data_IF_735303227388
#
_entry.id   IF_735303227388
#
_cell.length_a   1.000
_cell.length_b   1.000
_cell.length_c   1.000
_cell.angle_alpha   90.00
_cell.angle_beta   90.00
_cell.angle_gamma   90.00
#
_symmetry.space_group_name_H-M   'P 1'
#
loop_
_entity.id
_entity.type
_entity.pdbx_description
1 polymer ?
#
# COMPACT_ATOMS: atom_id res chain seq x y z
N UNK A 1 40.79 -65.32 -9.41
CA UNK A 1 39.47 -65.94 -10.30
C UNK A 1 38.52 -65.19 -10.25
N UNK A 2 38.73 -64.40 -11.90
CA UNK A 2 37.40 -63.92 -12.80
C UNK A 2 36.57 -62.13 -11.54
N UNK A 3 36.93 -61.49 -12.23
CA UNK A 3 36.23 -60.44 -12.93
C UNK A 3 34.88 -60.20 -13.08
N UNK A 4 34.69 -59.54 -13.73
CA UNK A 4 33.46 -58.59 -14.27
C UNK A 4 32.43 -58.16 -13.35
N UNK A 5 32.47 -56.37 -13.48
CA UNK A 5 31.69 -55.36 -14.21
C UNK A 5 30.06 -55.38 -14.29
N UNK A 6 29.72 -54.40 -14.17
CA UNK A 6 29.39 -53.09 -14.43
C UNK A 6 27.82 -52.26 -13.17
N UNK A 7 28.36 -51.05 -13.07
CA UNK A 7 28.89 -49.90 -14.03
C UNK A 7 28.97 -48.97 -13.11
N UNK A 8 29.87 -47.67 -13.08
CA UNK A 8 30.48 -46.86 -13.28
C UNK A 8 28.63 -45.79 -13.03
N UNK A 9 29.61 -44.67 -12.20
CA UNK A 9 30.77 -43.69 -12.09
C UNK A 9 30.37 -41.99 -10.93
N UNK A 10 30.81 -42.08 -10.93
CA UNK A 10 30.87 -40.68 -10.02
C UNK A 10 30.47 -39.92 -9.44
N UNK A 11 30.34 -38.98 -8.60
CA UNK A 11 31.35 -38.87 -7.44
C UNK A 11 30.64 -38.03 -6.30
N UNK A 12 31.48 -38.35 -5.26
CA UNK A 12 31.49 -36.69 -4.27
C UNK A 12 30.33 -35.39 -3.83
N UNK A 13 29.92 -35.61 -2.99
CA UNK A 13 30.79 -35.02 -1.93
C UNK A 13 29.65 -34.11 -0.09
N UNK A 14 30.74 -34.74 0.86
CA UNK A 14 31.02 -34.66 1.74
C UNK A 14 30.04 -33.51 2.45
N UNK A 15 29.20 -33.77 3.76
CA UNK A 15 28.87 -32.44 4.90
C UNK A 15 27.42 -31.85 4.93
N UNK A 16 26.83 -32.16 6.27
CA UNK A 16 26.26 -32.34 7.14
C UNK A 16 26.06 -31.10 7.89
N UNK A 17 24.94 -30.23 8.35
CA UNK A 17 23.54 -30.72 8.64
C UNK A 17 22.96 -29.69 8.67
N UNK A 18 21.40 -29.29 8.47
CA UNK A 18 20.58 -27.95 9.94
C UNK A 18 19.41 -28.50 9.57
N UNK A 19 18.62 -28.16 10.65
CA UNK A 19 17.18 -28.13 11.18
C UNK A 19 16.33 -27.58 10.08
N UNK A 20 14.98 -28.76 9.76
CA UNK A 20 13.81 -27.73 9.71
C UNK A 20 12.85 -27.86 10.06
N UNK A 21 12.85 -26.60 11.17
CA UNK A 21 11.36 -26.04 11.50
C UNK A 21 10.23 -26.12 10.63
N UNK A 22 9.54 -26.97 10.72
CA UNK A 22 8.17 -26.88 9.68
C UNK A 22 7.60 -25.62 10.72
N UNK A 23 6.83 -24.78 10.02
CA UNK A 23 6.07 -23.71 10.50
C UNK A 23 4.80 -23.88 8.94
N UNK A 24 4.02 -24.27 9.57
CA UNK A 24 2.69 -23.98 8.86
C UNK A 24 1.61 -22.98 8.95
N UNK A 25 1.42 -22.38 8.17
CA UNK A 25 0.80 -21.15 8.04
C UNK A 25 -0.59 -21.35 7.10
N UNK A 26 -1.54 -21.59 7.24
CA UNK A 26 -2.47 -21.27 6.52
C UNK A 26 -3.32 -20.13 6.71
N UNK A 27 -2.81 -18.99 6.31
CA UNK A 27 -3.74 -17.67 5.99
C UNK A 27 -4.06 -17.45 4.67
N UNK A 28 -5.69 -17.52 4.48
CA UNK A 28 -6.45 -17.45 3.66
C UNK A 28 -6.44 -15.78 3.84
N UNK A 29 -6.13 -14.55 3.24
CA UNK A 29 -7.12 -13.31 3.45
C UNK A 29 -7.28 -13.67 2.65
N UNK A 30 -9.02 -13.00 2.72
CA UNK A 30 -9.85 -12.95 2.11
C UNK A 30 -10.07 -11.57 2.05
N UNK A 31 -9.65 -10.54 0.88
CA UNK A 31 -9.41 -9.27 -0.16
C UNK A 31 -11.04 -9.17 -0.33
N UNK A 32 -11.19 -7.86 0.02
CA UNK A 32 -12.71 -7.65 -0.12
C UNK A 32 -12.42 -7.07 -1.79
N UNK A 33 -13.66 -7.87 -2.64
CA UNK A 33 -13.34 -7.35 -4.68
C UNK A 33 -13.84 -6.27 -4.96
N UNK A 34 -13.89 -4.78 -4.24
CA UNK A 34 -14.16 -3.59 -4.28
C UNK A 34 -12.95 -2.51 -4.75
N UNK A 35 -12.04 -3.44 -5.73
CA UNK A 35 -10.77 -2.46 -6.14
C UNK A 35 -11.34 -1.76 -7.68
N UNK A 36 -11.46 -0.66 -7.68
CA UNK A 36 -12.03 0.39 -8.53
C UNK A 36 -10.69 0.81 -9.49
N UNK A 37 -10.25 -0.08 -10.37
CA UNK A 37 -8.75 -0.09 -11.36
C UNK A 37 -8.51 1.74 -11.56
N UNK A 38 -7.68 2.07 -10.99
CA UNK A 38 -6.89 3.61 -10.81
C UNK A 38 -7.49 4.12 -12.39
N UNK A 39 -8.11 4.39 -12.65
CA UNK A 39 -8.49 4.83 -14.28
C UNK A 39 -8.19 6.09 -14.62
N UNK A 40 -7.01 6.15 -14.05
CA UNK A 40 -6.12 7.70 -14.54
C UNK A 40 -5.74 7.50 -16.10
N UNK A 41 -6.82 8.70 -16.57
CA UNK A 41 -6.65 9.02 -18.40
C UNK A 41 -5.50 9.31 -18.82
N UNK A 42 -4.76 9.59 -19.89
CA UNK A 42 -3.97 10.66 -19.98
C UNK A 42 -4.84 11.80 -20.50
N UNK A 43 -6.09 12.04 -21.06
CA UNK A 43 -6.61 13.68 -20.95
C UNK A 43 -7.02 13.68 -19.57
N UNK A 44 -7.36 12.93 -18.18
CA UNK A 44 -7.16 13.84 -17.01
C UNK A 44 -5.40 14.18 -16.59
N UNK A 45 -4.62 13.33 -16.97
CA UNK A 45 -3.20 14.00 -16.66
C UNK A 45 -3.10 15.64 -17.50
N UNK A 46 -3.69 15.45 -18.76
CA UNK A 46 -3.07 16.46 -19.53
C UNK A 46 -4.46 17.77 -18.96
N UNK A 47 -5.29 17.42 -18.78
CA UNK A 47 -6.60 18.88 -18.22
C UNK A 47 -5.41 19.07 -16.27
N UNK A 48 -4.87 18.05 -15.73
CA UNK A 48 -4.50 18.48 -14.32
C UNK A 48 -2.89 19.15 -15.00
N UNK A 49 -2.47 18.97 -15.52
CA UNK A 49 -1.18 19.71 -15.85
C UNK A 49 -1.31 21.47 -16.44
N UNK A 50 -2.52 21.02 -17.06
CA UNK A 50 -3.17 22.56 -17.39
C UNK A 50 -3.49 23.03 -16.98
N UNK A 51 -4.21 23.07 -15.86
CA UNK A 51 -5.12 24.04 -14.52
C UNK A 51 -4.32 23.65 -13.50
N UNK A 52 -3.16 23.17 -13.28
CA UNK A 52 -2.23 23.26 -12.19
C UNK A 52 -1.83 24.50 -12.27
N UNK A 53 -2.32 25.39 -11.15
CA UNK A 53 -1.14 26.85 -11.02
C UNK A 53 0.02 27.20 -10.90
N UNK A 54 0.99 25.53 -10.85
CA UNK A 54 1.92 25.43 -10.27
C UNK A 54 2.74 26.50 -11.35
N UNK A 55 4.17 26.87 -10.22
CA UNK A 55 5.51 27.75 -11.10
C UNK A 55 5.94 26.57 -11.92
N UNK A 56 5.82 25.05 -11.55
CA UNK A 56 6.76 24.31 -12.16
C UNK A 56 6.04 24.04 -13.76
N UNK A 57 5.04 24.45 -13.93
CA UNK A 57 3.97 24.20 -15.18
C UNK A 57 3.58 25.64 -16.17
N UNK A 58 4.43 26.11 -17.08
CA UNK A 58 4.58 26.95 -17.52
C UNK A 58 3.12 27.32 -18.40
N UNK A 59 2.36 28.43 -18.27
CA UNK A 59 1.42 29.01 -18.77
C UNK A 59 0.72 28.77 -20.16
N UNK A 60 1.61 27.62 -20.58
CA UNK A 60 1.25 27.26 -21.86
C UNK A 60 0.30 26.23 -21.92
N UNK A 61 -0.54 25.88 -23.29
CA UNK A 61 -0.93 24.48 -23.10
C UNK A 61 0.02 23.79 -23.59
N UNK A 62 0.17 22.42 -22.40
CA UNK A 62 0.56 21.07 -22.38
C UNK A 62 0.11 20.41 -23.70
N UNK A 63 0.31 19.69 -24.07
CA UNK A 63 -0.24 18.55 -25.60
C UNK A 63 0.26 17.42 -25.46
N UNK A 64 0.01 16.07 -24.77
CA UNK A 64 1.26 14.81 -25.13
C UNK A 64 1.33 14.25 -26.67
N UNK A 65 2.08 14.01 -26.58
CA UNK A 65 2.74 13.17 -28.26
C UNK A 65 3.22 12.07 -28.20
N UNK A 66 2.83 11.36 -28.94
CA UNK A 66 3.24 9.66 -29.13
C UNK A 66 4.96 10.01 -29.05
N UNK A 67 5.67 9.31 -27.89
CA UNK A 67 7.20 9.36 -27.91
C UNK A 67 7.70 8.13 -28.60
N UNK A 68 7.00 6.69 -28.97
CA UNK A 68 7.57 5.41 -28.59
C UNK A 68 6.88 4.54 -28.67
N UNK A 69 6.69 2.99 -28.77
CA UNK A 69 5.96 2.22 -28.74
C UNK A 69 5.16 2.01 -26.94
N UNK A 70 4.14 2.28 -26.80
CA UNK A 70 3.26 2.31 -25.64
C UNK A 70 3.08 3.42 -24.68
N UNK A 71 3.88 4.95 -25.30
CA UNK A 71 4.08 6.08 -24.37
C UNK A 71 4.23 7.21 -25.19
N UNK A 72 3.02 8.42 -24.78
CA UNK A 72 2.88 9.43 -24.58
C UNK A 72 4.68 10.31 -23.73
N UNK A 73 4.70 11.62 -24.30
CA UNK A 73 5.06 12.41 -23.79
C UNK A 73 4.76 13.82 -23.89
N UNK A 74 5.32 14.94 -22.93
CA UNK A 74 5.04 16.28 -23.04
C UNK A 74 6.46 16.62 -22.85
N UNK A 75 7.32 17.96 -23.04
CA UNK A 75 7.67 18.52 -22.39
C UNK A 75 7.39 19.71 -21.77
N UNK A 76 8.10 20.09 -20.54
CA UNK A 76 7.82 21.14 -20.11
C UNK A 76 8.94 21.96 -19.81
N UNK A 77 9.81 22.22 -19.93
CA UNK A 77 10.92 23.28 -19.63
C UNK A 77 12.45 22.88 -20.23
N UNK A 78 12.88 23.00 -21.00
CA UNK A 78 14.20 22.90 -21.70
C UNK A 78 14.56 21.76 -21.93
N UNK A 79 15.03 20.65 -21.38
CA UNK A 79 15.39 18.95 -22.14
C UNK A 79 14.37 18.01 -20.69
N UNK A 80 13.81 18.28 -19.78
CA UNK A 80 12.64 17.99 -18.79
C UNK A 80 11.61 17.28 -19.86
N UNK A 81 11.06 16.31 -19.44
CA UNK A 81 9.68 15.97 -20.20
C UNK A 81 9.20 14.41 -19.15
N UNK A 82 7.74 14.84 -19.18
CA UNK A 82 7.21 13.85 -18.85
C UNK A 82 6.78 12.38 -19.81
N UNK A 83 6.65 11.42 -19.37
CA UNK A 83 6.62 10.18 -20.38
C UNK A 83 5.22 9.84 -19.51
N UNK A 84 3.82 9.54 -20.19
CA UNK A 84 3.24 8.47 -19.34
C UNK A 84 3.16 7.38 -20.60
N UNK A 85 3.02 6.23 -19.84
CA UNK A 85 3.13 4.78 -20.49
C UNK A 85 1.49 4.49 -20.58
N UNK A 86 1.08 3.84 -21.58
CA UNK A 86 -0.14 3.84 -22.05
C UNK A 86 -0.43 2.57 -22.23
N UNK A 87 -1.74 2.02 -21.49
CA UNK A 87 -1.91 0.53 -21.65
C UNK A 87 -2.45 0.41 -23.01
N UNK A 88 -1.51 -0.66 -23.47
CA UNK A 88 -1.70 -1.49 -24.77
C UNK A 88 -3.28 -1.96 -25.63
N UNK A 89 -4.03 -2.38 -24.77
CA UNK A 89 -5.55 -2.68 -24.29
C UNK A 89 -6.20 -1.43 -24.65
N UNK A 90 -6.39 -0.58 -23.44
CA UNK A 90 -6.83 0.56 -22.97
C UNK A 90 -6.34 1.60 -23.29
N UNK A 91 -5.71 1.85 -24.64
CA UNK A 91 -4.52 3.08 -25.23
C UNK A 91 -5.13 4.53 -24.81
N UNK A 92 -5.68 4.50 -23.58
CA UNK A 92 -5.72 5.75 -22.77
C UNK A 92 -5.34 6.21 -21.32
N UNK A 93 -5.49 4.60 -20.87
CA UNK A 93 -5.15 4.83 -19.59
C UNK A 93 -3.43 4.50 -19.39
N UNK A 94 -3.49 5.57 -18.62
CA UNK A 94 -1.57 5.62 -17.84
C UNK A 94 -1.82 4.41 -16.84
N UNK A 95 -0.48 3.91 -16.95
CA UNK A 95 -0.07 2.91 -15.88
C UNK A 95 1.11 3.32 -15.31
N UNK A 96 2.00 4.22 -15.80
CA UNK A 96 3.31 4.57 -15.53
C UNK A 96 3.63 6.12 -16.16
N UNK A 97 4.74 7.22 -14.70
CA UNK A 97 4.74 8.12 -15.39
C UNK A 97 6.21 8.57 -14.43
N UNK A 98 6.96 8.81 -16.06
CA UNK A 98 8.42 9.14 -15.91
C UNK A 98 8.56 10.73 -16.08
N UNK A 99 9.28 11.56 -14.88
CA UNK A 99 10.16 12.66 -15.17
C UNK A 99 11.11 12.37 -15.44
N UNK A 100 11.21 12.91 -16.63
CA UNK A 100 13.32 12.61 -17.09
C UNK A 100 13.74 13.99 -17.19
N UNK A 101 14.85 14.17 -16.76
CA UNK A 101 15.92 14.98 -17.27
C UNK A 101 17.31 14.59 -17.98
N UNK A 102 16.93 15.27 -19.38
CA UNK A 102 18.18 15.06 -20.63
C UNK A 102 19.48 16.24 -20.40
N UNK A 103 19.08 16.75 -19.45
CA UNK A 103 20.36 17.86 -19.24
C UNK A 103 21.39 17.08 -17.95
N UNK A 104 21.28 15.99 -17.50
CA UNK A 104 22.01 15.06 -17.06
C UNK A 104 22.24 15.97 -15.60
N UNK A 105 21.04 15.64 -14.97
CA UNK A 105 20.98 16.14 -13.47
C UNK A 105 20.54 17.55 -12.88
N UNK A 106 21.22 18.16 -14.34
CA UNK A 106 21.01 20.02 -13.83
C UNK A 106 19.51 20.13 -13.61
N UNK A 107 18.68 19.57 -13.68
CA UNK A 107 17.46 20.41 -13.06
C UNK A 107 16.40 19.23 -12.16
N UNK A 108 17.81 18.09 -11.36
CA UNK A 108 17.42 17.58 -10.26
C UNK A 108 15.66 18.39 -9.45
N UNK A 109 16.22 19.91 -8.90
CA UNK A 109 15.04 20.31 -7.84
C UNK A 109 13.74 20.02 -8.48
N UNK A 110 14.07 20.78 -10.07
CA UNK A 110 12.88 21.44 -10.82
C UNK A 110 11.29 19.59 -10.76
N UNK A 111 12.82 18.20 -11.18
CA UNK A 111 12.46 16.90 -11.26
C UNK A 111 11.31 17.03 -9.52
N UNK A 112 12.40 17.15 -8.36
CA UNK A 112 12.08 16.80 -7.57
C UNK A 112 10.54 17.65 -7.24
N UNK A 113 10.35 18.39 -7.17
CA UNK A 113 9.42 19.54 -7.31
C UNK A 113 8.19 19.06 -7.70
N UNK A 114 8.01 18.73 -9.18
CA UNK A 114 7.14 18.11 -10.13
C UNK A 114 6.53 16.66 -9.59
N UNK A 115 7.65 15.76 -9.18
CA UNK A 115 7.28 14.57 -8.10
C UNK A 115 6.45 14.54 -7.34
N UNK A 116 6.63 16.01 -6.10
CA UNK A 116 5.87 16.54 -5.33
C UNK A 116 4.42 16.24 -5.84
N UNK A 117 4.34 17.62 -6.91
CA UNK A 117 2.73 17.44 -7.46
C UNK A 117 2.32 16.33 -7.62
N UNK A 118 2.64 15.69 -8.17
CA UNK A 118 2.47 14.18 -8.24
C UNK A 118 2.18 13.36 -7.21
N UNK A 119 2.78 13.28 -6.52
CA UNK A 119 3.15 12.45 -5.15
C UNK A 119 1.79 12.94 -4.51
N UNK A 120 1.19 13.93 -4.14
CA UNK A 120 0.17 15.14 -3.77
C UNK A 120 -0.69 14.65 -4.53
N UNK A 121 -1.24 14.54 -5.69
CA UNK A 121 -2.26 14.58 -6.33
C UNK A 121 -2.56 13.12 -6.17
N UNK A 122 -1.70 12.19 -6.17
CA UNK A 122 -2.16 10.54 -5.95
C UNK A 122 -2.44 10.04 -4.37
N UNK A 123 -2.60 11.16 -3.38
CA UNK A 123 -2.92 11.36 -1.93
C UNK A 123 -2.28 10.94 -0.74
N UNK A 124 -1.13 11.41 -1.25
CA UNK A 124 0.22 11.09 -0.36
C UNK A 124 0.27 12.87 0.69
N UNK A 125 0.06 12.46 1.92
CA UNK A 125 0.16 13.85 2.80
C UNK A 125 1.19 14.10 2.79
N UNK A 126 2.12 13.54 2.89
CA UNK A 126 3.76 14.35 2.71
C UNK A 126 4.30 14.03 1.97
N UNK A 127 4.23 14.67 0.87
CA UNK A 127 5.41 14.23 -0.64
C UNK A 127 6.67 14.59 -1.10
N UNK A 128 7.05 15.14 0.37
CA UNK A 128 8.59 15.19 1.24
C UNK A 128 9.20 14.16 1.90
N UNK A 129 8.76 13.68 2.72
CA UNK A 129 8.58 11.89 3.26
C UNK A 129 8.96 11.35 2.46
N UNK A 130 7.71 10.98 1.57
CA UNK A 130 8.17 10.38 -0.07
C UNK A 130 8.95 10.15 -0.95
N UNK A 131 9.76 11.64 -1.03
CA UNK A 131 10.59 11.45 -1.82
C UNK A 131 12.53 11.23 -1.30
N UNK A 132 12.20 11.57 0.53
CA UNK A 132 13.28 11.48 1.63
C UNK A 132 13.41 9.83 0.96
N UNK A 133 12.60 8.90 1.16
CA UNK A 133 12.57 7.99 1.68
C UNK A 133 12.91 6.98 0.37
N UNK A 134 12.23 7.32 -1.36
CA UNK A 134 12.85 6.98 -1.88
C UNK A 134 14.21 7.12 -2.83
N UNK A 135 15.11 8.61 -1.79
CA UNK A 135 16.37 9.09 -2.24
C UNK A 135 17.08 7.91 -1.28
N UNK A 136 16.82 8.34 0.11
CA UNK A 136 17.76 7.75 0.96
C UNK A 136 18.01 5.67 0.57
N UNK A 137 16.45 5.04 0.21
CA UNK A 137 16.68 3.93 -0.38
C UNK A 137 17.78 3.56 -1.72
N UNK A 138 17.50 4.79 -2.74
CA UNK A 138 18.76 4.91 -3.56
C UNK A 138 20.27 5.11 -3.21
N UNK A 139 20.65 5.50 -2.32
CA UNK A 139 21.75 6.19 -1.78
C UNK A 139 22.17 5.11 -1.23
N UNK A 140 21.77 3.58 -0.64
CA UNK A 140 21.73 3.04 0.48
C UNK A 140 21.40 1.26 -0.56
N UNK A 141 21.47 1.56 -2.21
CA UNK A 141 21.56 0.22 -2.63
C UNK A 141 23.09 0.11 -3.40
N UNK A 142 23.30 -0.92 -2.84
CA UNK A 142 24.70 -1.46 -3.37
C UNK A 142 24.69 -2.13 -4.78
N UNK A 143 25.58 -1.20 -5.36
CA UNK A 143 25.53 -2.14 -7.34
C UNK A 143 25.44 -0.87 -8.40
N UNK A 144 25.61 -1.34 -9.66
CA UNK A 144 26.09 -0.50 -10.70
C UNK A 144 25.25 0.83 -11.43
N UNK A 145 24.15 0.77 -10.52
CA UNK A 145 22.73 1.64 -10.76
C UNK A 145 22.44 2.18 -9.50
N UNK A 146 22.53 3.11 -9.11
CA UNK A 146 21.75 3.70 -8.22
C UNK A 146 20.35 3.76 -8.17
N UNK A 147 19.50 2.77 -8.11
CA UNK A 147 18.17 2.82 -7.82
C UNK A 147 17.31 2.89 -6.44
N UNK A 148 16.54 3.59 -6.04
CA UNK A 148 15.92 3.05 -4.85
C UNK A 148 14.33 3.33 -5.09
N UNK A 149 13.80 2.39 -4.51
CA UNK A 149 11.76 2.03 -4.90
C UNK A 149 11.01 2.16 -3.68
N UNK A 150 10.23 2.86 -3.07
CA UNK A 150 9.56 3.20 -2.37
C UNK A 150 7.95 3.22 -3.06
N UNK A 151 7.17 2.17 -2.24
CA UNK A 151 6.01 1.83 -2.30
C UNK A 151 4.92 2.69 -1.39
N UNK A 152 4.00 3.08 -1.97
CA UNK A 152 2.69 4.05 -1.10
C UNK A 152 1.87 4.20 -1.74
N UNK A 153 0.63 3.63 -1.11
CA UNK A 153 -0.80 3.91 -1.93
C UNK A 153 -1.20 2.74 -3.42
N UNK A 154 -0.30 1.66 -3.88
CA UNK A 154 0.01 1.09 -4.81
C UNK A 154 0.60 1.96 -6.08
N UNK A 155 1.70 3.38 -5.42
CA UNK A 155 2.28 3.62 -6.26
C UNK A 155 3.37 3.60 -6.14
N UNK A 156 4.54 2.53 -7.13
CA UNK A 156 5.77 2.59 -6.80
C UNK A 156 6.80 4.26 -7.42
N UNK A 157 7.26 4.84 -6.26
CA UNK A 157 8.31 5.53 -6.30
C UNK A 157 9.35 5.41 -6.30
N UNK A 158 9.98 5.83 -7.66
CA UNK A 158 11.07 5.12 -8.09
C UNK A 158 12.07 6.50 -8.29
N UNK A 159 13.29 6.67 -7.54
CA UNK A 159 14.31 7.77 -8.05
C UNK A 159 15.33 6.50 -8.68
N UNK A 160 15.94 6.99 -9.92
CA UNK A 160 17.15 6.36 -11.05
C UNK A 160 18.04 7.21 -10.76
N UNK A 161 19.30 7.31 -10.01
CA UNK A 161 20.56 7.77 -10.81
C UNK A 161 21.20 6.82 -11.31
N UNK A 162 21.55 7.40 -13.18
CA UNK A 162 22.34 6.85 -14.13
C UNK A 162 23.46 7.90 -14.27
N UNK A 163 24.47 7.49 -13.74
CA UNK A 163 25.72 8.44 -13.59
C UNK A 163 25.07 9.49 -12.93
N UNK A 164 25.28 10.95 -14.02
CA UNK A 164 24.66 12.28 -13.23
C UNK A 164 23.52 13.02 -13.47
N UNK A 165 22.57 11.63 -14.65
CA UNK A 165 21.29 11.51 -14.47
C UNK A 165 20.41 11.01 -13.64
N UNK A 166 19.24 12.21 -13.11
CA UNK A 166 18.78 11.69 -12.21
C UNK A 166 16.95 11.24 -12.99
N UNK A 167 16.55 10.45 -12.77
CA UNK A 167 14.94 10.49 -13.08
C UNK A 167 14.34 9.70 -11.97
N UNK A 168 12.83 10.72 -12.12
CA UNK A 168 12.22 10.04 -11.10
C UNK A 168 10.91 8.89 -11.96
N UNK A 169 10.54 7.87 -11.71
CA UNK A 169 9.16 7.60 -12.49
C UNK A 169 8.57 6.99 -11.03
N UNK A 170 6.94 7.02 -11.61
CA UNK A 170 5.70 6.59 -10.66
C UNK A 170 5.03 5.42 -11.42
N UNK A 171 5.45 4.30 -10.80
CA UNK A 171 4.37 3.43 -11.89
C UNK A 171 3.49 3.12 -10.65
N UNK A 172 2.54 3.08 -11.38
CA UNK A 172 0.67 2.96 -10.89
C UNK A 172 0.73 1.50 -11.23
N UNK A 173 0.75 0.58 -9.93
CA UNK A 173 0.23 -1.03 -9.77
C UNK A 173 -1.41 -0.45 -10.43
N UNK A 174 -1.87 -1.60 -11.04
CA UNK A 174 -3.88 -1.36 -11.50
C UNK A 174 -4.00 -2.38 -9.94
N UNK A 175 -5.46 -2.24 -9.69
CA UNK A 175 -5.71 -2.90 -8.81
C UNK A 175 -5.90 -4.27 -8.62
N UNK A 176 -5.23 -4.88 -9.47
CA UNK A 176 -5.57 -6.64 -9.74
C UNK A 176 -4.12 -7.04 -8.94
N UNK A 177 -3.73 -6.05 -8.21
CA UNK A 177 -2.43 -6.86 -6.89
C UNK A 177 -3.26 -6.89 -6.02
N UNK A 178 -4.36 -7.65 -5.41
CA UNK A 178 -4.49 -7.66 -4.19
C UNK A 178 -3.73 -9.03 -4.07
N UNK A 179 -2.70 -8.49 -2.96
CA UNK A 179 -1.72 -9.23 -1.72
C UNK A 179 -2.66 -10.99 -1.65
N UNK A 180 -3.25 -11.40 -2.47
CA UNK A 180 -3.46 -13.29 -2.37
C UNK A 180 -2.42 -13.97 -2.18
N UNK A 181 -2.37 -15.24 -1.95
CA UNK A 181 -1.26 -16.22 -2.03
C UNK A 181 -0.98 -16.32 -3.43
N UNK A 182 -1.98 -16.29 -3.99
CA UNK A 182 -1.65 -16.93 -5.38
C UNK A 182 -0.43 -16.01 -6.33
N UNK A 183 -0.39 -15.15 -6.10
CA UNK A 183 0.37 -13.81 -6.38
C UNK A 183 1.95 -14.23 -5.98
N UNK A 184 2.29 -14.74 -4.81
CA UNK A 184 3.42 -14.42 -4.41
C UNK A 184 3.80 -16.43 -4.65
N UNK A 185 2.90 -16.99 -5.44
CA UNK A 185 3.47 -18.50 -5.81
C UNK A 185 3.73 -18.43 -7.83
N UNK A 186 3.00 -17.18 -8.33
CA UNK A 186 3.28 -16.63 -9.41
C UNK A 186 4.65 -16.49 -10.01
N UNK A 187 4.86 -17.26 -11.28
CA UNK A 187 6.43 -16.94 -12.11
C UNK A 187 6.60 -15.62 -12.56
N UNK A 188 5.36 -14.37 -12.57
CA UNK A 188 5.63 -13.48 -12.68
C UNK A 188 6.03 -12.50 -11.53
N UNK A 189 5.35 -13.05 -10.41
CA UNK A 189 5.92 -12.42 -8.52
C UNK A 189 7.11 -13.03 -8.76
N UNK A 190 7.84 -13.93 -9.25
CA UNK A 190 9.21 -14.90 -8.90
C UNK A 190 10.16 -13.44 -10.02
N UNK A 191 9.67 -13.18 -11.13
CA UNK A 191 10.35 -12.58 -12.21
C UNK A 191 10.49 -11.05 -11.40
N UNK A 192 9.15 -10.77 -10.99
CA UNK A 192 9.00 -9.18 -10.27
C UNK A 192 10.27 -9.05 -8.96
N UNK A 193 9.82 -9.76 -7.69
CA UNK A 193 10.51 -9.91 -7.07
C UNK A 193 12.28 -10.53 -7.17
N UNK A 194 12.65 -11.34 -8.42
CA UNK A 194 13.78 -11.65 -8.88
C UNK A 194 14.41 -10.11 -9.22
N UNK A 195 13.84 -9.42 -9.84
CA UNK A 195 14.56 -8.03 -10.24
C UNK A 195 14.03 -7.26 -9.01
N UNK A 196 13.54 -6.98 -8.25
CA UNK A 196 13.54 -6.14 -6.55
C UNK A 196 14.30 -7.08 -5.93
N UNK A 197 14.39 -7.95 -5.47
CA UNK A 197 15.28 -8.91 -4.29
C UNK A 197 16.39 -9.23 -4.25
N UNK A 198 16.99 -9.79 -5.88
CA UNK A 198 18.57 -9.67 -5.88
C UNK A 198 19.45 -9.26 -5.40
N UNK A 199 19.65 -8.14 -4.62
CA UNK A 199 20.36 -7.19 -4.00
C UNK A 199 19.49 -6.40 -2.67
N UNK A 200 18.54 -7.32 -1.89
CA UNK A 200 18.39 -6.73 -0.89
C UNK A 200 18.14 -7.66 0.39
N UNK A 201 19.51 -7.85 1.22
CA UNK A 201 19.43 -8.45 2.58
C UNK A 201 19.83 -7.60 3.65
N UNK A 202 18.68 -7.73 4.57
CA UNK A 202 18.95 -7.35 5.76
C UNK A 202 18.35 -5.43 6.39
N UNK A 203 17.27 -5.38 7.17
CA UNK A 203 17.52 -4.92 8.38
C UNK A 203 15.81 -4.56 8.94
N UNK A 204 15.22 -4.53 9.32
CA UNK A 204 14.00 -4.24 9.96
C UNK A 204 14.47 -3.23 11.30
N UNK A 205 14.48 -2.28 11.18
CA UNK A 205 13.85 -1.57 12.12
C UNK A 205 12.80 -0.59 12.33
N UNK A 206 11.84 -0.70 12.70
CA UNK A 206 10.56 -0.47 12.62
C UNK A 206 10.59 1.61 12.94
N UNK A 207 10.01 1.96 11.43
CA UNK A 207 9.75 3.43 11.56
C UNK A 207 8.80 3.64 11.55
N UNK A 208 8.14 4.84 12.62
CA UNK A 208 6.56 5.09 12.71
C UNK A 208 6.41 5.63 11.16
N UNK A 209 5.38 5.40 10.55
CA UNK A 209 4.79 6.23 9.40
C UNK A 209 3.48 6.59 10.27
N UNK A 210 2.70 7.24 10.64
CA UNK A 210 1.40 7.61 11.16
C UNK A 210 0.28 6.48 10.77
N UNK A 211 0.40 5.59 11.72
CA UNK A 211 -0.23 4.58 11.63
C UNK A 211 -1.80 5.14 11.71
N UNK A 212 -2.71 4.92 10.93
CA UNK A 212 -4.69 5.39 11.27
C UNK A 212 -4.91 4.14 11.97
N UNK A 213 -5.81 3.79 13.13
CA UNK A 213 -5.97 3.18 14.01
C UNK A 213 -6.21 1.84 13.72
N UNK A 214 -6.77 1.23 12.73
CA UNK A 214 -7.28 0.57 11.97
C UNK A 214 -6.55 0.06 10.82
N UNK A 215 -4.85 0.67 10.65
CA UNK A 215 -3.66 -0.36 9.91
C UNK A 215 -3.79 -1.51 10.07
N UNK A 216 -3.97 -1.84 11.19
CA UNK A 216 -3.76 -3.32 12.18
C UNK A 216 -4.57 -4.28 12.66
N UNK A 217 -5.87 -3.62 11.74
CA UNK A 217 -7.57 -4.79 11.64
C UNK A 217 -7.02 -5.86 11.52
N UNK A 218 -7.52 -6.73 12.42
CA UNK A 218 -7.94 -8.46 12.48
C UNK A 218 -9.55 -8.63 11.89
N UNK A 219 -9.76 -9.77 11.27
CA UNK A 219 -10.81 -10.39 10.89
C UNK A 219 -11.19 -11.64 11.86
N UNK A 220 -11.95 -12.00 12.20
CA UNK A 220 -12.52 -13.18 13.25
C UNK A 220 -13.97 -13.18 12.95
N UNK A 221 -14.12 -14.51 12.62
CA UNK A 221 -15.28 -15.55 12.62
C UNK A 221 -16.02 -15.45 13.70
N UNK A 222 -17.54 -15.54 13.46
CA UNK A 222 -18.31 -15.30 14.96
C UNK A 222 -18.82 -16.87 14.72
N UNK A 223 -18.73 -17.65 15.82
CA UNK A 223 -18.96 -19.18 15.80
C UNK A 223 -20.48 -19.32 17.52
N UNK A 224 -21.03 -19.86 16.94
CA UNK A 224 -22.20 -20.17 17.61
C UNK A 224 -21.77 -21.41 18.68
N UNK A 225 -22.15 -21.49 19.84
CA UNK A 225 -22.17 -22.59 20.66
C UNK A 225 -21.63 -24.00 20.42
N UNK A 226 -22.41 -24.28 19.33
CA UNK A 226 -22.18 -25.73 18.41
C UNK A 226 -20.97 -25.53 16.91
N UNK A 227 -20.09 -24.59 17.36
CA UNK A 227 -19.59 -24.34 16.13
C UNK A 227 -19.42 -24.10 14.81
N UNK A 228 -20.94 -23.50 15.14
CA UNK A 228 -21.49 -23.05 13.42
C UNK A 228 -20.84 -21.75 13.26
N UNK A 229 -20.38 -20.99 12.00
CA UNK A 229 -20.29 -19.57 11.41
C UNK A 229 -21.53 -19.08 11.67
N UNK A 230 -21.85 -17.83 11.78
CA UNK A 230 -22.35 -16.98 12.12
C UNK A 230 -22.34 -15.54 11.34
N UNK A 231 -21.02 -15.60 10.95
CA UNK A 231 -20.52 -14.12 10.52
C UNK A 231 -19.22 -13.61 10.92
N UNK A 232 -18.65 -12.52 10.23
CA UNK A 232 -17.07 -11.98 10.54
C UNK A 232 -17.46 -10.79 11.52
N UNK A 233 -16.11 -10.22 12.37
CA UNK A 233 -16.61 -9.23 12.78
C UNK A 233 -14.82 -8.80 12.60
N UNK A 234 -14.45 -7.36 13.07
CA UNK A 234 -13.33 -7.04 13.02
C UNK A 234 -12.76 -6.50 14.04
N UNK A 235 -11.54 -6.49 14.61
CA UNK A 235 -10.94 -6.09 15.80
C UNK A 235 -9.71 -5.46 15.74
N UNK A 236 -9.45 -4.19 16.37
CA UNK A 236 -8.49 -3.51 16.47
C UNK A 236 -7.61 -3.25 18.12
N UNK A 237 -6.01 -3.40 17.97
CA UNK A 237 -6.05 -3.16 19.39
C UNK A 237 -5.35 -1.64 18.76
N UNK A 238 -5.61 -1.02 20.11
CA UNK A 238 -4.71 0.59 20.43
C UNK A 238 -4.65 1.17 21.60
N UNK A 239 -4.26 1.82 22.40
CA UNK A 239 -4.42 2.79 22.89
C UNK A 239 -5.72 3.54 23.32
N UNK A 240 -6.42 3.69 24.41
CA UNK A 240 -7.61 4.50 24.28
C UNK A 240 -7.73 6.01 23.86
N UNK A 241 -6.28 6.60 24.68
CA UNK A 241 -5.49 8.12 24.11
C UNK A 241 -5.67 7.85 22.49
N UNK A 242 -5.72 7.00 21.72
CA UNK A 242 -5.78 7.28 20.12
C UNK A 242 -7.18 6.86 19.28
N UNK A 243 -8.18 6.88 20.78
CA UNK A 243 -9.59 6.93 19.96
C UNK A 243 -10.35 8.09 20.32
N UNK A 244 -9.43 9.40 20.07
CA UNK A 244 -10.05 10.79 19.77
C UNK A 244 -11.16 10.59 18.49
N UNK A 245 -12.21 11.76 18.56
CA UNK A 245 -13.57 11.79 18.43
C UNK A 245 -12.74 11.85 16.71
N UNK A 246 -12.12 12.53 15.94
CA UNK A 246 -11.24 12.57 14.96
C UNK A 246 -10.82 11.28 14.05
N UNK A 247 -10.49 10.57 15.15
CA UNK A 247 -9.29 9.14 14.48
C UNK A 247 -11.00 7.91 14.95
N UNK A 248 -12.01 8.42 15.12
CA UNK A 248 -13.13 7.76 15.41
C UNK A 248 -14.40 7.79 13.86
N UNK A 249 -13.98 9.06 13.93
CA UNK A 249 -14.72 9.47 12.31
C UNK A 249 -13.78 9.47 11.48
N UNK A 250 -12.70 9.41 11.28
CA UNK A 250 -11.79 8.64 9.96
C UNK A 250 -11.85 7.14 9.86
N UNK A 251 -11.84 6.61 11.06
CA UNK A 251 -12.16 4.63 11.15
C UNK A 251 -13.45 4.53 10.57
N UNK A 252 -14.47 5.19 11.27
CA UNK A 252 -15.80 4.87 10.40
C UNK A 252 -16.27 4.93 9.28
N UNK A 253 -15.54 6.09 8.96
CA UNK A 253 -15.75 6.98 7.53
C UNK A 253 -15.04 5.95 6.49
N UNK A 254 -14.17 5.29 6.85
CA UNK A 254 -12.91 4.55 5.91
C UNK A 254 -12.33 3.28 6.40
N UNK A 255 -13.44 2.73 7.22
CA UNK A 255 -12.81 1.34 7.61
C UNK A 255 -14.05 0.74 7.88
N UNK A 256 -15.15 0.63 9.04
CA UNK A 256 -15.83 0.51 9.12
C UNK A 256 -17.47 0.20 8.00
N UNK A 257 -17.65 1.84 7.38
CA UNK A 257 -18.54 1.70 6.54
C UNK A 257 -18.25 1.30 5.06
N UNK A 258 -17.08 0.94 4.58
CA UNK A 258 -16.86 0.26 3.79
C UNK A 258 -17.19 -1.18 3.92
N UNK A 259 -16.51 -1.73 5.30
CA UNK A 259 -16.63 -3.10 5.32
C UNK A 259 -18.52 -3.38 6.53
N UNK A 260 -19.03 -2.91 5.63
CA UNK A 260 -20.55 -3.13 5.97
C UNK A 260 -21.41 -4.56 5.91
N UNK A 261 -20.09 -5.64 5.61
CA UNK A 261 -20.85 -6.92 5.73
C UNK A 261 -20.23 -7.70 7.08
N UNK A 262 -19.46 -7.43 7.53
CA UNK A 262 -19.18 -7.60 9.38
C UNK A 262 -20.46 -7.05 10.00
N UNK A 263 -20.48 -8.04 10.78
CA UNK A 263 -21.45 -8.14 12.51
C UNK A 263 -21.75 -7.13 12.92
N UNK A 264 -20.40 -6.59 13.60
CA UNK A 264 -19.65 -5.44 13.63
C UNK A 264 -18.36 -5.55 14.12
N UNK A 265 -17.69 -4.31 14.19
CA UNK A 265 -16.64 -3.56 14.17
C UNK A 265 -16.08 -3.15 15.71
N UNK A 266 -14.79 -3.74 16.07
CA UNK A 266 -14.35 -3.34 17.61
C UNK A 266 -13.04 -3.01 17.70
N UNK A 267 -12.87 -1.83 18.36
CA UNK A 267 -11.28 -1.79 18.83
C UNK A 267 -11.43 -1.68 20.17
N UNK A 268 -10.63 -2.82 20.54
CA UNK A 268 -9.98 -3.03 22.16
C UNK A 268 -9.18 -2.41 22.50
N UNK A 269 -9.11 -1.87 24.15
CA UNK A 269 -7.87 -0.60 24.48
C UNK A 269 -6.93 -1.88 25.28
N UNK A 270 -5.82 -1.07 24.48
CA UNK A 270 -4.32 -1.98 24.96
C UNK A 270 -3.77 -1.04 26.87
N UNK A 271 -4.57 -0.08 26.67
CA UNK A 271 -4.34 0.80 28.24
C UNK A 271 -5.57 0.61 29.14
N UNK A 272 -6.78 -0.14 28.52
CA UNK A 272 -7.73 -0.21 29.28
C UNK A 272 -8.72 -1.57 29.17
N UNK A 273 -7.99 -2.88 30.07
CA UNK A 273 -8.81 -3.57 29.71
C UNK A 273 -10.05 -4.12 30.09
N UNK A 274 -10.65 -4.69 29.02
CA UNK A 274 -12.17 -5.32 29.09
C UNK A 274 -13.08 -3.61 28.83
N UNK A 275 -12.61 -2.58 27.99
CA UNK A 275 -13.38 -1.33 27.52
C UNK A 275 -12.59 -1.08 25.78
N UNK A 276 -13.24 -0.96 25.21
CA UNK A 276 -13.33 -0.33 23.98
C UNK A 276 -14.00 0.85 23.25
N UNK A 277 -14.49 0.46 21.77
CA UNK A 277 -15.10 0.61 20.84
C UNK A 277 -15.87 -0.31 20.20
N UNK A 278 -17.40 -0.12 19.98
CA UNK A 278 -18.10 -0.79 19.11
C UNK A 278 -18.84 -0.21 17.94
N UNK A 279 -18.96 -1.00 16.81
CA UNK A 279 -19.54 -0.15 15.83
C UNK A 279 -20.55 -1.19 14.81
N UNK A 280 -21.91 -0.87 14.85
CA UNK A 280 -22.66 -2.03 14.89
C UNK A 280 -23.61 -1.05 13.98
N UNK A 281 -24.53 -1.50 12.89
CA UNK A 281 -25.68 -0.53 12.35
C UNK A 281 -25.46 0.73 12.44
N UNK A 282 -24.96 1.06 11.89
CA UNK A 282 -24.37 2.68 11.88
C UNK A 282 -24.47 3.69 12.98
N UNK A 283 -23.89 3.35 14.43
CA UNK A 283 -23.63 3.81 15.48
C UNK A 283 -22.10 3.00 15.83
N UNK A 284 -21.61 4.29 16.83
CA UNK A 284 -20.28 4.08 17.00
C UNK A 284 -20.75 4.17 18.47
N UNK A 285 -19.83 3.31 19.32
CA UNK A 285 -19.96 3.26 21.15
C UNK A 285 -18.87 3.41 21.76
N UNK A 286 -18.27 4.37 21.92
CA UNK A 286 -16.78 4.29 22.67
C UNK A 286 -16.68 4.38 24.12
N UNK A 287 -16.28 3.85 24.60
CA UNK A 287 -16.07 3.54 26.16
C UNK A 287 -17.28 2.59 26.60
N UNK A 288 -17.67 1.39 25.93
CA UNK A 288 -18.04 0.68 26.22
C UNK A 288 -17.40 -0.76 26.77
N UNK A 289 -17.75 -1.28 27.82
CA UNK A 289 -17.40 -2.22 28.64
C UNK A 289 -17.40 -3.72 27.70
N UNK A 290 -16.41 -4.61 26.68
CA UNK A 290 -16.35 -5.62 26.27
C UNK A 290 -16.37 -7.21 26.96
N UNK A 291 -16.86 -7.66 26.67
CA UNK A 291 -16.40 -9.21 26.90
C UNK A 291 -16.19 -10.22 25.87
N UNK A 292 -15.28 -11.47 25.92
CA UNK A 292 -15.46 -11.85 24.90
C UNK A 292 -16.40 -13.56 25.60
N UNK A 293 -16.97 -14.08 24.87
CA UNK A 293 -17.62 -15.18 24.90
C UNK A 293 -17.94 -16.21 23.73
N UNK A 294 -17.48 -17.58 23.75
CA UNK A 294 -17.21 -18.62 22.73
C UNK A 294 -16.35 -18.00 21.63
N UNK A 295 -15.27 -17.56 21.91
CA UNK A 295 -14.35 -16.93 21.34
C UNK A 295 -14.44 -15.37 20.29
N UNK A 296 -15.67 -14.61 19.98
CA UNK A 296 -15.95 -13.64 19.87
C UNK A 296 -16.32 -12.33 20.83
N UNK A 297 -16.07 -11.43 20.43
CA UNK A 297 -16.73 -10.27 21.66
C UNK A 297 -17.76 -9.66 21.65
N UNK A 298 -18.19 -9.73 22.52
CA UNK A 298 -19.42 -7.92 22.29
C UNK A 298 -19.49 -7.55 23.99
N UNK A 299 -20.49 -6.89 23.37
CA UNK A 299 -20.75 -5.69 24.51
C UNK A 299 -21.45 -5.91 25.73
N UNK A 300 -21.06 -6.07 26.87
CA UNK A 300 -21.30 -6.58 27.87
C UNK A 300 -21.29 -5.37 29.02
N UNK A 301 -21.11 -4.17 29.10
CA UNK A 301 -21.56 -2.91 29.50
C UNK A 301 -21.61 -1.50 28.90
N UNK A 302 -22.60 -0.55 29.41
CA UNK A 302 -22.76 0.47 28.17
C UNK A 302 -22.73 1.39 29.25
N UNK A 303 -22.44 1.73 30.52
CA UNK A 303 -22.43 2.15 31.67
C UNK A 303 -21.18 3.88 31.08
N UNK A 304 -21.43 4.94 31.37
CA UNK A 304 -20.50 5.98 30.77
C UNK A 304 -20.12 6.10 29.50
N UNK A 305 -20.55 5.02 28.45
CA UNK A 305 -20.40 4.96 26.89
C UNK A 305 -20.68 6.00 26.75
N UNK A 306 -20.15 6.83 25.33
CA UNK A 306 -20.51 7.56 24.55
C UNK A 306 -20.98 7.02 23.25
N UNK A 307 -22.11 7.39 22.78
CA UNK A 307 -22.59 6.87 21.73
C UNK A 307 -23.10 8.27 20.47
N UNK A 308 -22.53 7.59 19.62
CA UNK A 308 -22.12 8.65 18.13
C UNK A 308 -23.13 7.99 17.11
N UNK A 309 -23.56 8.78 15.92
CA UNK A 309 -23.93 8.52 14.92
C UNK A 309 -23.41 9.53 13.81
N UNK A 310 -22.87 8.88 12.55
CA UNK A 310 -22.43 9.88 11.49
C UNK A 310 -23.57 10.25 10.55
N UNK A 311 -23.63 11.40 10.62
CA UNK A 311 -24.84 12.72 10.16
C UNK A 311 -24.40 12.44 8.27
N UNK A 312 -25.08 13.23 7.58
CA UNK A 312 -25.23 13.01 6.13
C UNK A 312 -23.88 13.91 6.10
N UNK A 313 -23.94 15.05 7.00
CA UNK A 313 -22.63 15.91 6.43
C UNK A 313 -20.62 15.15 6.92
N UNK A 314 -21.35 13.65 7.09
CA UNK A 314 -19.95 13.04 7.54
C UNK A 314 -19.29 13.28 8.81
N UNK A 315 -19.89 13.89 10.16
CA UNK A 315 -19.81 14.24 11.63
C UNK A 315 -20.30 13.22 12.15
N UNK A 316 -19.42 12.95 13.71
CA UNK A 316 -19.91 12.45 14.79
C UNK A 316 -21.08 13.51 15.50
N UNK A 317 -22.05 13.02 15.94
CA UNK A 317 -22.68 13.49 16.63
C UNK A 317 -23.28 12.63 17.97
N UNK A 318 -23.13 13.34 19.18
CA UNK A 318 -23.89 12.36 20.40
C UNK A 318 -24.87 12.21 20.03
N UNK A 319 -25.73 10.74 20.87
CA UNK A 319 -26.92 10.32 21.55
C UNK A 319 -26.70 10.92 22.47
N UNK A 320 -27.74 11.93 23.04
CA UNK A 320 -28.62 12.36 24.11
C UNK A 320 -29.13 11.52 24.67
#
# INVERSE_FOLDING_TARGET
MKKILASLFCLLLFFAPFNSYRVSAKNSLSVANNYETFNFKIDDLQRWINKSDSEYFNKKKYVFKKSGKGSKRVKLKEKVYIYAYIDKENKNRVFSLDIIDKDNGKNEDYIKNISKLFIKEFGADDPNQVISQAEDVSRNCDGDKDQGIYIFNHVNYKVIFNGEQKVCENDFSPSKFNMDQDYRSSSDYASFCDSVTSKNEYSNTPSESQKHIYDNATVESINSGSGSELGEYSIIHVASSQCTDDNLLDWYLNYVKPHSEYKYNIILYTDNSGYGVYSANGIIQKNVGLSQSNGSYGVAKTDGCTTYYVTEDGKLQTVQ
#
